data_IF_998361406757
#
_entry.id   IF_998361406757
#
_cell.length_a   1.000
_cell.length_b   1.000
_cell.length_c   1.000
_cell.angle_alpha   90.00
_cell.angle_beta   90.00
_cell.angle_gamma   90.00
#
_symmetry.space_group_name_H-M   'P 1'
#
loop_
_entity.id
_entity.type
_entity.pdbx_description
1 polymer ?
#
# COMPACT_ATOMS: atom_id res chain seq x y z
N UNK A 1 -10.58 51.20 36.76
CA UNK A 1 -10.85 49.62 36.16
C UNK A 1 -10.99 50.04 34.60
N UNK A 2 -9.57 49.31 34.51
CA UNK A 2 -9.27 49.65 32.74
C UNK A 2 -8.62 48.40 32.65
N UNK A 3 -9.44 47.00 31.78
CA UNK A 3 -9.22 45.75 31.28
C UNK A 3 -7.80 45.65 30.74
N UNK A 4 -6.53 45.55 30.71
CA UNK A 4 -5.69 45.05 29.91
C UNK A 4 -6.07 44.09 29.14
N UNK A 5 -6.28 44.15 28.13
CA UNK A 5 -7.05 42.91 26.85
C UNK A 5 -5.15 42.26 27.07
N UNK A 6 -4.95 40.93 27.61
CA UNK A 6 -3.84 40.34 26.87
C UNK A 6 -4.05 39.68 25.48
N UNK A 7 -3.49 40.34 24.29
CA UNK A 7 -3.70 39.48 23.48
C UNK A 7 -2.81 38.10 22.99
N UNK A 8 -3.91 36.88 22.25
CA UNK A 8 -3.57 35.61 22.33
C UNK A 8 -2.52 35.66 21.11
N UNK A 9 -1.52 34.77 20.96
CA UNK A 9 -1.20 35.02 19.61
C UNK A 9 -1.28 34.81 18.69
N UNK A 10 -1.84 35.29 17.26
CA UNK A 10 -1.78 34.70 16.41
C UNK A 10 -1.12 33.26 15.73
N UNK A 11 -2.27 32.12 16.01
CA UNK A 11 -2.06 30.96 15.42
C UNK A 11 -1.72 31.16 13.64
N UNK A 12 -0.84 30.52 12.88
CA UNK A 12 -0.58 30.58 11.92
C UNK A 12 -2.02 29.82 10.97
N UNK A 13 -2.56 30.00 10.35
CA UNK A 13 -3.46 29.41 9.72
C UNK A 13 -3.44 28.56 8.31
N UNK A 14 -2.24 28.80 8.30
CA UNK A 14 -1.39 28.10 6.89
C UNK A 14 -1.15 26.41 6.47
N UNK A 15 -1.56 25.84 7.62
CA UNK A 15 -1.09 24.45 7.70
C UNK A 15 -2.09 23.02 8.29
N UNK A 16 -3.69 23.60 7.48
CA UNK A 16 -4.69 22.83 7.04
C UNK A 16 -4.55 21.60 6.54
N UNK A 17 -3.13 20.62 6.27
CA UNK A 17 -3.50 19.53 5.68
C UNK A 17 -2.32 18.59 6.20
N UNK A 18 -2.80 17.43 6.83
CA UNK A 18 -2.58 16.37 7.10
C UNK A 18 -1.70 16.22 5.92
N UNK A 19 -0.27 15.79 5.77
CA UNK A 19 0.05 15.15 4.43
C UNK A 19 -0.62 14.05 3.96
N UNK A 20 -0.87 13.69 2.56
CA UNK A 20 -2.03 13.39 2.37
C UNK A 20 -1.61 11.67 2.56
N UNK A 21 0.38 11.22 2.88
CA UNK A 21 0.59 9.68 3.66
C UNK A 21 0.21 9.72 4.87
N UNK A 22 -0.58 10.68 5.56
CA UNK A 22 -0.98 10.63 6.97
C UNK A 22 -2.47 9.69 6.30
N UNK A 23 -3.10 9.52 5.66
CA UNK A 23 -4.10 9.06 5.56
C UNK A 23 -4.06 7.53 4.87
N UNK A 24 -2.56 7.21 4.32
CA UNK A 24 -2.20 6.01 3.90
C UNK A 24 -2.23 5.03 4.61
N UNK A 25 -3.26 4.41 4.68
CA UNK A 25 -3.32 2.89 5.64
C UNK A 25 -2.73 1.88 4.80
N UNK A 26 -1.36 1.76 4.90
CA UNK A 26 -0.79 0.58 4.21
C UNK A 26 -1.39 -0.96 4.50
N UNK A 27 -1.93 -1.49 4.41
CA UNK A 27 -2.40 -3.12 4.18
C UNK A 27 -1.81 -4.40 4.01
N UNK A 28 -1.34 -5.10 4.63
CA UNK A 28 -0.54 -6.07 3.95
C UNK A 28 -1.01 -7.49 4.59
N UNK A 29 -1.36 -8.00 3.40
CA UNK A 29 -2.18 -9.46 3.60
C UNK A 29 -0.88 -10.74 3.67
N UNK A 30 -0.75 -11.33 4.32
CA UNK A 30 0.43 -12.36 4.75
C UNK A 30 0.12 -13.61 4.76
N UNK A 31 0.83 -14.93 3.98
CA UNK A 31 0.33 -16.37 3.62
C UNK A 31 0.82 -17.07 5.22
N UNK A 32 0.20 -17.57 6.34
CA UNK A 32 0.33 -17.44 7.57
C UNK A 32 1.58 -18.87 7.68
N UNK A 33 1.05 -19.92 6.59
CA UNK A 33 1.73 -20.93 6.33
C UNK A 33 3.36 -20.63 5.91
N UNK A 34 3.87 -19.39 5.73
CA UNK A 34 5.01 -19.14 5.51
C UNK A 34 5.59 -18.01 6.66
N UNK A 35 4.57 -17.41 7.92
CA UNK A 35 5.05 -16.71 9.20
C UNK A 35 5.42 -18.00 9.72
N UNK A 36 6.74 -17.92 10.16
CA UNK A 36 7.49 -18.66 10.93
C UNK A 36 7.89 -17.86 12.29
N UNK A 37 8.05 -16.97 12.81
CA UNK A 37 8.64 -16.25 13.93
C UNK A 37 7.84 -14.45 13.56
N UNK A 38 6.57 -14.20 14.48
CA UNK A 38 6.76 -12.89 14.82
C UNK A 38 7.35 -12.51 16.13
N UNK A 39 8.25 -11.20 16.02
CA UNK A 39 8.36 -10.43 16.84
C UNK A 39 7.91 -9.32 17.00
N UNK A 40 7.59 -7.90 18.29
CA UNK A 40 7.74 -6.67 18.40
C UNK A 40 8.94 -6.10 17.73
N UNK A 41 8.92 -5.33 16.66
CA UNK A 41 9.80 -3.87 16.68
C UNK A 41 10.17 -2.72 17.69
N UNK A 42 11.65 -2.90 18.02
CA UNK A 42 11.78 -2.35 18.77
C UNK A 42 12.82 -1.23 18.06
N UNK A 43 13.66 -1.09 16.80
CA UNK A 43 14.37 -0.12 16.30
C UNK A 43 13.43 0.76 16.03
N UNK A 44 13.81 1.86 15.09
CA UNK A 44 13.53 2.82 14.83
C UNK A 44 12.21 3.53 14.34
N UNK A 45 11.37 2.37 13.73
CA UNK A 45 10.48 2.93 12.99
C UNK A 45 9.23 2.73 14.08
N UNK A 46 9.48 1.46 15.27
CA UNK A 46 8.51 1.58 16.28
C UNK A 46 8.78 2.43 17.11
N UNK A 47 9.70 3.21 17.33
CA UNK A 47 10.26 4.27 18.54
C UNK A 47 9.58 5.57 17.85
N UNK A 48 9.24 5.84 16.34
CA UNK A 48 9.06 6.94 15.81
C UNK A 48 7.31 6.99 16.02
N UNK A 49 6.83 5.68 15.68
CA UNK A 49 5.04 5.41 15.87
C UNK A 49 4.90 6.06 17.48
N UNK A 50 5.88 5.21 18.28
CA UNK A 50 5.43 6.17 20.02
C UNK A 50 5.87 7.32 19.92
N UNK A 51 6.85 8.05 19.70
CA UNK A 51 7.49 9.32 20.05
C UNK A 51 6.12 10.08 19.16
N UNK A 52 5.41 9.89 18.24
CA UNK A 52 4.12 10.53 17.35
C UNK A 52 2.78 10.35 18.04
N UNK A 53 2.72 9.53 18.76
CA UNK A 53 1.45 9.01 19.82
C UNK A 53 0.80 8.45 18.91
N UNK A 54 1.31 7.76 17.26
CA UNK A 54 0.28 7.22 15.97
C UNK A 54 0.45 5.61 16.90
N UNK A 55 -1.73 5.63 17.36
CA UNK A 55 -1.82 4.18 17.39
C UNK A 55 -1.94 3.42 15.96
N UNK A 56 -1.60 2.13 15.99
CA UNK A 56 -1.28 1.03 15.07
C UNK A 56 -2.96 0.65 15.27
N UNK A 57 -3.12 0.74 13.76
CA UNK A 57 -4.72 0.75 13.60
C UNK A 57 -5.51 -0.80 13.93
N UNK A 58 -6.66 -0.68 14.66
CA UNK A 58 -6.54 -2.25 15.57
C UNK A 58 -7.36 -3.25 14.65
N UNK A 59 -7.29 -2.82 12.88
CA UNK A 59 -7.99 -3.53 12.06
C UNK A 59 -8.05 -2.41 10.69
N UNK A 60 -7.75 -3.46 9.64
CA UNK A 60 -7.89 -2.88 8.01
C UNK A 60 -9.25 -2.30 8.30
N UNK A 61 -9.65 -0.96 7.17
CA UNK A 61 -10.73 0.24 7.30
C UNK A 61 -12.18 -0.33 7.12
N UNK A 62 -11.99 -1.42 6.33
CA UNK A 62 -12.97 -2.01 5.49
C UNK A 62 -12.81 -3.64 5.57
N UNK A 63 -13.52 -4.37 5.32
CA UNK A 63 -13.96 -6.15 5.06
C UNK A 63 -13.35 -6.33 4.16
N UNK A 64 -11.73 -7.11 4.12
CA UNK A 64 -11.38 -7.72 3.28
C UNK A 64 -11.95 -9.17 3.47
N UNK A 65 -12.46 -10.05 2.09
CA UNK A 65 -12.10 -11.36 2.25
C UNK A 65 -11.08 -12.26 2.00
N UNK A 66 -10.62 -12.86 2.94
CA UNK A 66 -9.20 -13.68 3.05
C UNK A 66 -9.36 -14.82 2.44
N UNK A 67 -10.50 -15.25 1.66
CA UNK A 67 -10.46 -16.88 1.39
C UNK A 67 -9.50 -17.60 0.11
N UNK A 68 -8.71 -16.56 -0.12
CA UNK A 68 -7.65 -16.79 -0.96
C UNK A 68 -7.10 -15.44 -1.37
N UNK A 69 -5.74 -15.89 -2.35
CA UNK A 69 -4.91 -14.69 -2.40
C UNK A 69 -5.34 -13.83 -4.03
N UNK A 70 -6.21 -14.55 -4.31
CA UNK A 70 -7.17 -13.98 -5.46
C UNK A 70 -8.44 -13.14 -5.20
N UNK A 71 -8.86 -13.32 -4.11
CA UNK A 71 -10.32 -13.16 -4.25
C UNK A 71 -9.31 -11.66 -2.87
N UNK A 72 -8.83 -11.56 -2.21
CA UNK A 72 -7.92 -10.56 -1.38
C UNK A 72 -7.21 -9.82 -2.66
N UNK A 73 -6.75 -9.59 -3.50
CA UNK A 73 -5.88 -8.88 -4.92
C UNK A 73 -7.41 -8.36 -5.29
N UNK A 74 -8.48 -8.83 -5.51
CA UNK A 74 -9.58 -8.63 -6.19
C UNK A 74 -10.29 -7.15 -5.14
N UNK A 75 -10.09 -7.35 -3.80
CA UNK A 75 -10.86 -6.58 -3.29
C UNK A 75 -10.08 -5.67 -2.99
N UNK A 76 -8.49 -5.79 -2.71
CA UNK A 76 -7.79 -4.59 -2.90
C UNK A 76 -7.81 -3.67 -4.34
N UNK A 77 -7.94 -4.11 -5.14
CA UNK A 77 -8.19 -3.53 -6.32
C UNK A 77 -9.30 -2.73 -6.89
N UNK A 78 -10.55 -3.03 -5.66
CA UNK A 78 -11.72 -2.24 -6.12
C UNK A 78 -11.00 -0.93 -5.21
N UNK A 79 -10.26 -0.62 -4.22
CA UNK A 79 -9.67 0.87 -3.52
C UNK A 79 -8.62 1.19 -4.01
N UNK A 80 -7.83 0.47 -4.31
CA UNK A 80 -6.70 0.85 -5.18
C UNK A 80 -6.08 0.56 -6.14
N UNK A 81 -5.80 1.21 -7.12
CA UNK A 81 -5.12 0.88 -8.52
C UNK A 81 -3.84 0.27 -8.93
N UNK A 82 -3.09 0.15 -7.67
CA UNK A 82 -1.66 -0.39 -7.62
C UNK A 82 -1.72 -1.59 -6.41
N UNK A 83 -1.14 -2.74 -6.46
CA UNK A 83 -0.77 -3.70 -5.56
C UNK A 83 0.21 -3.89 -5.70
N UNK A 84 1.43 -4.48 -4.40
CA UNK A 84 2.38 -5.14 -4.33
C UNK A 84 2.24 -6.23 -4.29
N UNK A 85 2.73 -7.71 -5.33
CA UNK A 85 3.24 -9.27 -4.50
C UNK A 85 4.05 -9.37 -4.73
N UNK A 86 4.23 -10.33 -3.86
CA UNK A 86 5.86 -11.08 -3.37
C UNK A 86 5.52 -12.58 -3.53
N UNK A 87 7.20 -12.80 -4.12
CA UNK A 87 7.30 -14.82 -4.20
C UNK A 87 8.51 -14.80 -3.21
N UNK A 88 8.35 -14.75 -1.92
CA UNK A 88 9.67 -14.59 -1.21
C UNK A 88 10.72 -15.88 -1.64
N UNK A 89 9.66 -17.02 -1.25
CA UNK A 89 10.49 -18.70 -1.62
C UNK A 89 10.66 -18.51 -2.74
N UNK A 90 10.69 -17.62 -3.78
CA UNK A 90 11.69 -17.44 -5.02
C UNK A 90 12.81 -16.19 -4.85
N UNK A 91 11.72 -15.37 -4.70
CA UNK A 91 12.41 -13.78 -4.91
C UNK A 91 12.47 -13.28 -3.41
N UNK A 92 13.14 -13.25 -2.23
CA UNK A 92 12.82 -12.75 -1.44
C UNK A 92 13.21 -11.08 -1.32
N UNK A 93 14.11 -10.63 -2.28
CA UNK A 93 14.61 -9.39 -2.03
C UNK A 93 13.46 -8.34 -3.04
N UNK A 94 12.19 -8.98 -3.70
CA UNK A 94 11.93 -8.71 -4.76
C UNK A 94 10.25 -8.46 -4.66
N UNK A 95 9.95 -7.23 -5.06
CA UNK A 95 8.65 -7.08 -5.12
C UNK A 95 7.98 -6.58 -6.20
N UNK A 96 7.16 -7.11 -7.12
CA UNK A 96 6.37 -6.59 -8.19
C UNK A 96 4.74 -5.69 -7.83
N UNK A 97 4.85 -4.53 -8.05
CA UNK A 97 4.20 -3.09 -8.13
C UNK A 97 3.57 -3.58 -9.76
N UNK A 98 1.97 -3.46 -9.34
CA UNK A 98 1.33 -2.75 -10.72
C UNK A 98 -0.18 -3.27 -10.81
N UNK A 99 -1.01 -2.83 -11.74
CA UNK A 99 -2.48 -2.58 -11.78
C UNK A 99 -2.84 -4.41 -12.13
N UNK A 100 -3.99 -5.00 -11.29
CA UNK A 100 -4.16 -6.63 -11.08
C UNK A 100 -5.06 -6.84 -12.10
N UNK A 101 -5.14 -7.31 -12.81
CA UNK A 101 -5.97 -8.72 -13.40
C UNK A 101 -5.89 -9.85 -12.52
N UNK A 102 -6.63 -10.97 -12.14
CA UNK A 102 -7.22 -11.96 -11.57
C UNK A 102 -8.30 -13.17 -12.84
N UNK A 103 -7.07 -14.23 -12.92
CA UNK A 103 -7.81 -14.81 -13.32
C UNK A 103 -7.69 -16.44 -11.77
N UNK A 104 -8.44 -17.55 -12.73
CA UNK A 104 -8.56 -18.78 -11.51
C UNK A 104 -6.91 -19.31 -10.93
N UNK A 105 -5.60 -19.00 -11.12
CA UNK A 105 -4.71 -19.34 -10.90
C UNK A 105 -3.49 -18.49 -10.85
N UNK A 106 -3.86 -17.68 -11.54
CA UNK A 106 -2.63 -16.32 -11.95
C UNK A 106 -3.28 -14.67 -11.47
N UNK A 107 -2.41 -13.76 -11.11
CA UNK A 107 -2.69 -12.63 -10.88
C UNK A 107 -1.57 -11.66 -11.96
N UNK A 108 -2.22 -11.21 -12.99
CA UNK A 108 -1.25 -10.59 -14.36
C UNK A 108 -1.73 -9.28 -13.60
N UNK A 109 0.23 -8.63 -13.33
CA UNK A 109 0.03 -7.23 -13.58
C UNK A 109 0.28 -6.54 -14.52
N UNK A 110 -0.12 -5.14 -14.66
CA UNK A 110 0.38 -4.32 -15.90
C UNK A 110 1.25 -3.44 -14.91
N UNK A 111 2.64 -3.61 -14.74
CA UNK A 111 3.94 -3.54 -14.07
C UNK A 111 4.22 -1.64 -14.06
N UNK A 112 4.44 -0.77 -12.86
CA UNK A 112 5.00 -0.09 -12.86
C UNK A 112 6.10 -0.02 -12.30
N UNK A 113 7.16 0.72 -12.61
CA UNK A 113 8.67 0.51 -12.44
C UNK A 113 8.42 1.93 -11.21
N UNK A 114 9.67 1.90 -10.53
CA UNK A 114 10.32 2.71 -9.73
C UNK A 114 10.63 4.39 -10.09
N UNK A 115 10.74 4.25 -11.68
CA UNK A 115 10.91 5.67 -12.42
C UNK A 115 9.41 6.08 -12.75
N UNK A 116 8.21 5.25 -12.14
CA UNK A 116 6.69 5.70 -12.38
C UNK A 116 6.40 5.26 -13.79
N UNK A 117 6.89 4.56 -14.85
CA UNK A 117 7.19 4.54 -16.06
C UNK A 117 5.63 2.50 -16.15
N UNK A 118 4.79 3.19 -16.87
CA UNK A 118 4.15 1.59 -17.24
C UNK A 118 5.06 1.00 -18.32
N UNK A 119 4.97 -0.52 -18.02
CA UNK A 119 4.89 -1.56 -18.89
C UNK A 119 4.22 -1.62 -19.69
N UNK A 120 4.52 -2.13 -20.86
CA UNK A 120 3.78 -1.96 -22.15
C UNK A 120 3.10 -3.23 -22.28
N UNK A 121 3.65 -4.09 -21.17
CA UNK A 121 2.62 -5.87 -21.02
C UNK A 121 2.65 -6.50 -20.18
N UNK A 122 1.77 -7.44 -19.97
CA UNK A 122 1.63 -7.50 -18.39
C UNK A 122 2.74 -8.83 -18.45
N UNK A 123 2.98 -8.83 -16.87
CA UNK A 123 3.48 -10.24 -15.96
C UNK A 123 2.34 -10.72 -15.11
N UNK A 124 2.67 -12.19 -15.10
CA UNK A 124 1.88 -13.22 -14.78
C UNK A 124 2.67 -14.20 -13.72
N UNK A 125 2.05 -13.93 -12.31
CA UNK A 125 2.52 -14.80 -11.14
C UNK A 125 1.58 -15.80 -10.51
N UNK A 126 1.97 -17.26 -10.29
CA UNK A 126 0.54 -17.85 -9.99
C UNK A 126 0.30 -17.30 -8.52
N UNK A 127 -1.04 -17.57 -8.10
CA UNK A 127 -1.48 -17.26 -7.15
C UNK A 127 -0.87 -17.67 -5.66
N UNK A 128 -0.90 -19.52 -5.95
CA UNK A 128 -0.52 -20.37 -4.95
C UNK A 128 0.55 -19.45 -4.58
N UNK A 129 1.90 -19.27 -4.85
CA UNK A 129 3.01 -18.29 -4.91
C UNK A 129 3.33 -17.50 -4.41
N UNK A 130 2.02 -16.34 -4.04
CA UNK A 130 2.37 -15.62 -3.48
C UNK A 130 2.49 -15.80 -2.13
N UNK A 131 3.24 -14.97 -0.77
CA UNK A 131 3.51 -14.55 0.13
C UNK A 131 3.13 -13.92 0.56
N UNK A 132 2.79 -12.34 0.16
CA UNK A 132 2.35 -11.33 0.82
C UNK A 132 1.89 -10.36 -0.31
N UNK A 133 0.40 -9.77 -0.06
CA UNK A 133 0.27 -8.71 -0.61
C UNK A 133 0.26 -7.74 0.28
N UNK A 134 0.54 -6.36 -0.64
CA UNK A 134 0.56 -5.11 -0.24
C UNK A 134 -0.69 -4.29 -1.01
N UNK A 135 -1.22 -3.36 -0.49
CA UNK A 135 -1.91 -2.27 -1.41
C UNK A 135 -2.25 -0.73 -0.09
N UNK A 136 -2.64 0.05 -0.45
CA UNK A 136 -3.31 1.53 -0.25
C UNK A 136 -1.75 2.64 0.62
N UNK A 137 -0.34 2.00 0.46
CA UNK A 137 0.63 2.54 0.90
C UNK A 137 1.19 3.93 0.22
N UNK A 138 1.81 4.84 1.12
CA UNK A 138 2.01 5.94 0.57
C UNK A 138 3.23 6.01 -0.57
N UNK A 139 3.73 5.00 -0.76
CA UNK A 139 4.43 4.77 -2.18
C UNK A 139 4.09 4.35 -3.50
N UNK A 140 2.72 3.55 -3.68
CA UNK A 140 2.09 3.05 -4.38
C UNK A 140 1.31 4.28 -4.60
N UNK A 141 0.50 5.02 -3.83
CA UNK A 141 -0.32 6.51 -4.18
C UNK A 141 0.86 7.44 -4.85
N UNK A 142 2.15 7.39 -4.65
CA UNK A 142 2.81 8.32 -5.18
C UNK A 142 3.08 7.71 -6.46
N UNK A 143 3.76 6.43 -7.01
CA UNK A 143 3.68 6.06 -8.23
C UNK A 143 2.57 6.42 -9.25
N UNK A 144 1.43 6.18 -8.67
CA UNK A 144 0.01 6.64 -9.66
C UNK A 144 -0.16 7.96 -9.75
N UNK A 145 0.24 8.21 -9.02
CA UNK A 145 0.54 9.87 -8.96
C UNK A 145 1.15 10.64 -10.24
N UNK A 146 2.70 10.30 -9.76
CA UNK A 146 3.64 10.40 -11.33
C UNK A 146 3.11 9.73 -12.44
N UNK A 147 2.82 8.46 -12.47
CA UNK A 147 3.12 8.00 -14.02
C UNK A 147 1.60 7.73 -14.29
N UNK A 148 0.78 8.87 -13.29
CA UNK A 148 -0.82 8.94 -14.69
C UNK A 148 -1.55 7.14 -14.51
N UNK A 149 -2.55 7.16 -15.37
CA UNK A 149 -3.53 6.03 -15.74
C UNK A 149 -2.83 5.11 -16.50
N UNK A 150 -3.14 4.00 -15.91
CA UNK A 150 -3.28 2.47 -16.30
C UNK A 150 -3.63 2.54 -17.87
N UNK A 151 -2.41 2.64 -18.49
CA UNK A 151 -2.69 2.91 -20.24
C UNK A 151 -3.59 0.96 -20.57
N UNK A 152 -3.94 1.27 -21.54
CA UNK A 152 -4.81 -0.17 -21.84
C UNK A 152 -3.66 -0.97 -22.04
N UNK A 153 -3.74 -2.47 -22.06
CA UNK A 153 -3.13 -3.20 -22.52
C UNK A 153 -2.83 -3.19 -23.83
N UNK A 154 -1.21 -3.18 -23.96
CA UNK A 154 -1.27 -3.51 -25.34
C UNK A 154 -0.92 -4.96 -26.12
N UNK A 155 -2.36 -4.79 -26.88
CA UNK A 155 -2.86 -5.68 -27.73
C UNK A 155 -1.22 -6.73 -28.45
N UNK A 156 -0.73 -7.48 -28.00
CA UNK A 156 0.57 -8.42 -29.15
C UNK A 156 -0.02 -9.12 -29.50
N UNK A 157 0.25 -8.93 -30.51
CA UNK A 157 -0.06 -9.36 -32.44
C UNK A 157 0.77 -10.66 -31.79
#
# INVERSE_FOLDING_TARGET
MESMGTSSPSGNPGCCWPPPWRAATWTAALRTTDVRKVRKDRHFAARLLEAIGQEVPLGVADEIDLSGPGTIIRDAAKRDTLVSVFTEQKWPDECYIGSPEVDAERVWLQRIDPQAHWDGHREGWKLRKLTRIDFGGAYLTALLAVGGPVPPPSSSA
#
